data_IF_166953753979
#
_entry.id   IF_166953753979
#
_cell.length_a   1.000
_cell.length_b   1.000
_cell.length_c   1.000
_cell.angle_alpha   90.00
_cell.angle_beta   90.00
_cell.angle_gamma   90.00
#
_symmetry.space_group_name_H-M   'P 1'
#
loop_
_entity.id
_entity.type
_entity.pdbx_description
1 polymer ?
#
# COMPACT_ATOMS: atom_id res chain seq x y z
N UNK A 1 -9.11 -17.53 -10.77
CA UNK A 1 -10.16 -17.19 -11.00
C UNK A 1 -9.42 -16.26 -12.12
N UNK A 2 -10.14 -15.66 -13.67
CA UNK A 2 -10.17 -15.66 -14.77
C UNK A 2 -10.40 -14.14 -14.54
N UNK A 3 -9.03 -13.43 -14.91
CA UNK A 3 -8.80 -12.12 -14.93
C UNK A 3 -10.22 -11.73 -15.85
N UNK A 4 -10.68 -10.44 -15.89
CA UNK A 4 -11.21 -9.80 -17.08
C UNK A 4 -11.12 -8.20 -16.85
N UNK A 5 -10.99 -7.43 -17.85
CA UNK A 5 -10.65 -6.32 -17.84
C UNK A 5 -11.60 -5.62 -17.36
N UNK A 6 -12.74 -5.74 -16.93
CA UNK A 6 -13.70 -5.03 -15.95
C UNK A 6 -13.29 -4.62 -14.73
N UNK A 7 -12.86 -6.11 -14.20
CA UNK A 7 -12.76 -6.92 -12.99
C UNK A 7 -11.61 -6.16 -11.89
N UNK A 8 -10.76 -5.90 -13.18
CA UNK A 8 -9.36 -5.25 -12.98
C UNK A 8 -9.45 -3.96 -12.66
N UNK A 9 -10.13 -3.13 -13.78
CA UNK A 9 -10.15 -1.83 -13.47
C UNK A 9 -10.98 -1.87 -12.69
N UNK A 10 -12.28 -2.38 -12.04
CA UNK A 10 -13.18 -2.13 -11.14
C UNK A 10 -12.22 -2.36 -9.82
N UNK A 11 -11.71 -3.38 -9.67
CA UNK A 11 -10.43 -3.28 -8.09
C UNK A 11 -9.78 -2.19 -7.93
N UNK A 12 -8.34 -1.58 -9.37
CA UNK A 12 -7.92 -0.49 -9.57
C UNK A 12 -8.51 0.77 -9.43
N UNK A 13 -10.01 0.87 -9.24
CA UNK A 13 -10.98 2.27 -9.09
C UNK A 13 -10.95 2.16 -7.62
N UNK A 14 -11.71 0.69 -7.05
CA UNK A 14 -12.13 0.69 -5.31
C UNK A 14 -11.01 0.79 -3.76
N UNK A 15 -9.86 0.12 -4.65
CA UNK A 15 -8.67 0.32 -3.92
C UNK A 15 -8.06 1.79 -3.94
N UNK A 16 -8.27 2.48 -4.87
CA UNK A 16 -7.69 3.93 -5.55
C UNK A 16 -8.93 4.79 -4.50
N UNK A 17 -9.98 4.85 -4.46
CA UNK A 17 -11.28 5.36 -3.73
C UNK A 17 -11.10 4.76 -2.48
N UNK A 18 -11.14 3.68 -1.54
CA UNK A 18 -10.48 3.26 -0.51
C UNK A 18 -9.26 4.29 0.13
N UNK A 19 -8.40 4.56 -0.40
CA UNK A 19 -6.76 5.18 0.09
C UNK A 19 -7.27 6.75 -0.36
N UNK A 20 -7.96 6.98 -1.37
CA UNK A 20 -8.31 8.63 -1.36
C UNK A 20 -8.87 8.70 0.14
N UNK A 21 -10.26 8.46 0.34
CA UNK A 21 -11.45 8.63 1.25
C UNK A 21 -10.66 8.16 2.93
N UNK A 22 -9.72 7.46 2.81
CA UNK A 22 -8.71 7.04 4.34
C UNK A 22 -8.18 8.84 4.33
N UNK A 23 -7.57 9.00 3.34
CA UNK A 23 -6.42 9.89 3.51
C UNK A 23 -7.50 11.48 3.55
N UNK A 24 -8.36 11.51 2.84
CA UNK A 24 -9.42 12.75 3.40
C UNK A 24 -10.01 12.47 4.93
N UNK A 25 -10.44 11.62 5.12
CA UNK A 25 -10.54 11.52 6.66
C UNK A 25 -9.67 11.69 7.68
N UNK A 26 -8.49 11.28 7.28
CA UNK A 26 -7.44 11.73 8.11
C UNK A 26 -7.13 13.55 8.31
N UNK A 27 -7.25 14.03 7.01
CA UNK A 27 -7.17 15.26 7.10
C UNK A 27 -7.96 15.84 7.61
N UNK A 28 -9.06 15.58 7.65
CA UNK A 28 -10.66 15.81 8.12
C UNK A 28 -10.42 15.99 10.38
N UNK A 29 -9.79 14.37 10.81
CA UNK A 29 -10.04 14.54 11.59
C UNK A 29 -8.75 15.30 12.49
N UNK A 30 -7.77 15.76 11.48
CA UNK A 30 -6.64 16.92 11.84
C UNK A 30 -7.37 18.09 12.61
N UNK A 31 -8.19 18.75 10.66
CA UNK A 31 -8.57 20.12 10.86
C UNK A 31 -9.77 19.88 12.39
N UNK A 32 -10.87 18.74 12.71
CA UNK A 32 -11.52 19.00 13.62
C UNK A 32 -10.86 18.53 15.17
N UNK A 33 -10.01 18.17 14.83
CA UNK A 33 -9.35 17.76 16.28
C UNK A 33 -7.75 19.02 16.84
N UNK A 34 -7.72 20.13 16.11
CA UNK A 34 -7.27 21.14 16.41
C UNK A 34 -5.56 20.60 16.41
N UNK A 35 -5.26 19.60 15.91
CA UNK A 35 -3.74 19.01 16.72
C UNK A 35 -2.93 19.80 15.48
N UNK A 36 -1.39 20.30 15.29
CA UNK A 36 -0.78 20.61 14.98
C UNK A 36 -0.60 19.28 13.24
N UNK A 37 -0.14 19.45 12.27
CA UNK A 37 0.56 19.04 11.13
C UNK A 37 1.84 18.51 11.56
N UNK A 38 1.91 17.06 11.07
CA UNK A 38 3.38 16.58 11.53
C UNK A 38 4.21 16.16 10.26
N UNK A 39 5.55 15.61 10.33
CA UNK A 39 5.68 15.09 8.87
C UNK A 39 5.35 14.08 8.42
N UNK A 40 4.40 12.68 9.75
CA UNK A 40 3.73 11.90 9.02
C UNK A 40 2.35 11.79 8.14
N UNK A 41 1.88 13.69 8.37
CA UNK A 41 1.49 13.70 7.60
C UNK A 41 1.36 14.36 6.00
N UNK A 42 3.01 14.53 6.11
CA UNK A 42 3.50 14.83 4.80
C UNK A 42 3.97 13.45 3.67
N UNK A 43 3.90 12.82 4.90
CA UNK A 43 4.49 11.65 4.04
C UNK A 43 3.37 10.69 3.58
N UNK A 44 2.27 10.83 4.04
CA UNK A 44 1.04 10.61 3.35
C UNK A 44 0.83 10.89 1.89
N UNK A 45 1.15 12.08 1.78
CA UNK A 45 0.58 12.62 0.40
C UNK A 45 1.53 11.67 -0.83
N UNK A 46 2.36 12.16 -0.87
CA UNK A 46 3.24 11.28 -1.84
C UNK A 46 2.72 9.70 -1.95
N UNK A 47 2.44 9.05 -0.81
CA UNK A 47 2.49 7.84 -1.12
C UNK A 47 0.92 7.89 -1.34
N UNK A 48 0.17 8.25 -1.47
CA UNK A 48 -1.36 8.28 -2.02
C UNK A 48 -1.31 8.72 -3.81
N UNK A 49 -0.26 10.04 -3.88
CA UNK A 49 -0.03 10.35 -4.97
C UNK A 49 0.55 8.84 -6.18
N UNK A 50 1.30 7.78 -5.04
CA UNK A 50 1.82 7.07 -6.29
C UNK A 50 0.56 6.05 -6.65
N UNK A 51 -0.58 6.05 -5.18
CA UNK A 51 -1.07 4.58 -5.79
C UNK A 51 -2.14 5.73 -6.57
N UNK A 52 -2.55 6.86 -7.00
CA UNK A 52 -3.17 7.83 -7.88
C UNK A 52 -2.80 7.37 -9.40
N UNK A 53 -1.62 7.38 -9.33
CA UNK A 53 -0.54 7.07 -10.47
C UNK A 53 -0.45 5.42 -11.05
N UNK A 54 -0.73 4.32 -9.90
CA UNK A 54 -0.57 2.82 -10.05
C UNK A 54 -1.82 2.96 -10.85
N UNK A 55 -3.05 3.49 -10.37
CA UNK A 55 -4.56 3.36 -10.97
C UNK A 55 -4.89 3.80 -12.15
N UNK A 56 -4.17 5.28 -12.12
CA UNK A 56 -3.90 5.47 -14.32
C UNK A 56 -3.27 4.25 -14.71
N UNK A 57 -2.13 3.91 -13.99
CA UNK A 57 -1.34 3.17 -15.52
C UNK A 57 -2.09 1.95 -15.41
N UNK A 58 -2.54 1.25 -14.28
CA UNK A 58 -3.01 0.55 -14.95
C UNK A 58 -4.42 0.21 -15.77
N UNK A 59 -5.54 1.42 -15.65
CA UNK A 59 -6.63 2.00 -16.43
C UNK A 59 -5.77 2.20 -17.71
N UNK A 60 -4.74 3.24 -18.22
CA UNK A 60 -3.97 3.19 -19.16
C UNK A 60 -3.68 2.06 -19.87
N UNK A 61 -3.09 0.92 -19.32
CA UNK A 61 -1.98 0.02 -19.50
C UNK A 61 -3.31 -1.10 -19.86
N UNK A 62 -4.16 -1.23 -19.53
CA UNK A 62 -5.55 -2.22 -20.41
C UNK A 62 -6.22 -1.68 -21.48
N UNK A 63 -5.83 0.01 -21.52
CA UNK A 63 -7.00 0.33 -22.91
C UNK A 63 -5.26 0.65 -24.40
N UNK A 64 -4.10 0.10 -24.11
CA UNK A 64 -2.76 0.57 -24.75
C UNK A 64 -1.67 -0.85 -24.78
N UNK A 65 -1.90 -1.25 -23.56
CA UNK A 65 -0.59 -2.43 -23.06
C UNK A 65 -1.75 -3.93 -23.25
N UNK A 66 -2.97 -3.67 -23.24
CA UNK A 66 -3.58 -4.82 -23.56
C UNK A 66 -3.54 -5.34 -22.23
N UNK A 67 -3.36 -5.27 -20.90
CA UNK A 67 -3.17 -5.23 -19.76
C UNK A 67 -4.15 -6.08 -19.03
N UNK A 68 -4.18 -7.50 -18.85
CA UNK A 68 -5.77 -7.91 -18.26
C UNK A 68 -6.51 -8.94 -19.20
N UNK A 69 -6.16 -8.67 -20.93
CA UNK A 69 -6.57 -9.46 -22.26
C UNK A 69 -5.55 -10.70 -22.45
N UNK A 70 -5.97 -11.54 -23.19
CA UNK A 70 -5.70 -12.79 -23.66
C UNK A 70 -5.09 -11.94 -25.02
N UNK A 71 -3.97 -11.80 -25.34
CA UNK A 71 -3.19 -11.47 -26.26
C UNK A 71 -1.66 -12.63 -26.47
N UNK A 72 -1.96 -12.80 -27.99
CA UNK A 72 -0.75 -13.94 -28.39
C UNK A 72 0.18 -13.25 -29.03
N UNK A 73 1.37 -13.36 -28.33
CA UNK A 73 2.69 -12.67 -28.63
C UNK A 73 3.16 -13.34 -30.27
N UNK A 74 3.94 -12.74 -31.19
CA UNK A 74 4.44 -13.44 -32.31
C UNK A 74 5.78 -13.77 -31.35
N UNK A 75 5.88 -14.93 -31.64
CA UNK A 75 7.70 -15.28 -31.13
C UNK A 75 8.57 -15.70 -32.46
N UNK A 76 9.92 -14.60 -32.03
CA UNK A 76 10.84 -14.47 -33.04
C UNK A 76 11.82 -15.58 -32.43
N UNK A 77 13.14 -16.24 -33.26
CA UNK A 77 13.80 -16.84 -32.69
C UNK A 77 14.91 -16.30 -31.14
N UNK A 78 14.76 -14.98 -31.14
CA UNK A 78 15.82 -14.41 -29.70
C UNK A 78 14.17 -14.10 -28.52
N UNK A 79 12.66 -14.18 -28.99
CA UNK A 79 12.28 -13.97 -27.99
C UNK A 79 10.70 -13.59 -29.06
N UNK A 80 10.19 -12.64 -28.35
CA UNK A 80 8.57 -12.33 -28.85
C UNK A 80 9.03 -10.82 -29.84
N UNK A 81 8.16 -10.88 -30.82
CA UNK A 81 8.78 -10.11 -31.57
C UNK A 81 8.36 -8.78 -31.08
N UNK A 82 8.87 -7.39 -31.54
CA UNK A 82 8.66 -6.14 -31.36
C UNK A 82 7.03 -5.59 -31.75
N UNK A 83 5.95 -5.54 -30.84
CA UNK A 83 4.85 -4.90 -30.75
C UNK A 83 4.97 -3.40 -30.63
N UNK A 84 3.68 -2.50 -30.99
CA UNK A 84 3.49 -1.53 -29.61
C UNK A 84 3.26 -1.65 -29.04
N UNK A 85 2.05 -2.45 -28.63
CA UNK A 85 1.17 -3.02 -27.84
C UNK A 85 1.87 -3.67 -26.76
N UNK A 86 2.91 -4.42 -26.73
CA UNK A 86 4.15 -4.99 -26.20
C UNK A 86 5.05 -3.93 -25.33
N UNK A 87 5.48 -3.00 -26.29
CA UNK A 87 6.21 -1.73 -25.71
C UNK A 87 5.73 -1.12 -24.90
N UNK A 88 3.98 -0.56 -24.91
CA UNK A 88 3.31 0.25 -23.98
C UNK A 88 3.00 -0.54 -22.68
N UNK A 89 3.08 -1.89 -22.91
CA UNK A 89 2.71 -3.07 -21.63
C UNK A 89 4.45 -2.87 -21.12
N UNK A 90 5.28 -2.90 -21.22
CA UNK A 90 6.45 -2.91 -20.49
C UNK A 90 6.74 -1.51 -19.95
N UNK A 91 6.14 -0.35 -20.92
CA UNK A 91 6.39 0.74 -20.20
C UNK A 91 5.42 1.28 -19.17
N UNK A 92 4.32 0.30 -19.31
CA UNK A 92 3.32 0.32 -17.57
C UNK A 92 3.52 -0.91 -16.60
N UNK A 93 4.31 -1.66 -16.85
CA UNK A 93 4.68 -2.61 -16.27
C UNK A 93 6.14 -2.11 -15.45
N UNK A 94 7.03 -1.61 -16.18
CA UNK A 94 8.26 -0.73 -15.44
C UNK A 94 7.17 0.52 -14.35
N UNK A 95 6.85 1.27 -14.82
CA UNK A 95 5.63 2.26 -13.77
C UNK A 95 5.10 1.64 -12.63
N UNK A 96 4.57 0.61 -13.12
CA UNK A 96 3.84 -0.29 -11.46
C UNK A 96 4.80 -0.87 -10.88
N UNK A 97 6.02 -1.48 -11.15
CA UNK A 97 7.19 -1.68 -10.55
C UNK A 97 7.75 -0.61 -9.67
N UNK A 98 7.98 0.76 -10.12
CA UNK A 98 8.43 1.84 -9.47
C UNK A 98 7.35 2.54 -8.61
N UNK A 99 6.33 2.95 -8.56
CA UNK A 99 4.80 3.54 -7.83
C UNK A 99 5.19 2.91 -6.59
N UNK A 100 4.84 1.53 -6.30
CA UNK A 100 5.06 0.73 -5.25
C UNK A 100 5.73 0.68 -4.19
N UNK A 101 7.01 0.93 -4.94
CA UNK A 101 7.67 1.27 -3.91
C UNK A 101 8.02 2.42 -3.50
N UNK A 102 8.04 3.15 -3.93
CA UNK A 102 7.98 4.41 -3.42
C UNK A 102 6.63 4.91 -2.52
N UNK A 103 5.71 4.28 -2.73
CA UNK A 103 4.14 4.45 -2.03
C UNK A 103 4.03 3.14 -0.97
N UNK A 104 4.95 1.95 -0.65
CA UNK A 104 5.21 1.65 0.47
C UNK A 104 6.57 2.37 1.29
N UNK A 105 7.64 2.55 0.72
CA UNK A 105 8.10 3.41 1.68
C UNK A 105 8.03 4.26 2.42
N UNK A 106 6.97 5.34 1.82
CA UNK A 106 6.25 6.63 2.26
C UNK A 106 5.34 6.08 3.10
N UNK A 107 4.36 4.98 2.90
CA UNK A 107 3.28 4.98 3.38
C UNK A 107 3.84 3.61 5.07
N UNK A 108 5.32 3.32 5.20
CA UNK A 108 5.71 2.47 5.95
C UNK A 108 6.55 3.75 6.84
N UNK A 109 7.27 4.97 6.22
CA UNK A 109 8.18 5.68 7.15
C UNK A 109 6.90 7.05 7.83
N UNK A 110 5.54 7.30 7.45
CA UNK A 110 4.26 7.68 8.14
C UNK A 110 4.03 6.90 9.37
N UNK A 111 4.03 5.67 9.01
CA UNK A 111 4.01 4.98 10.12
C UNK A 111 4.88 5.19 11.28
N UNK A 112 5.91 4.90 11.05
CA UNK A 112 6.97 4.94 11.82
C UNK A 112 6.78 6.48 12.77
N UNK A 113 7.05 7.50 11.86
CA UNK A 113 6.53 8.66 12.31
C UNK A 113 5.58 9.10 13.45
N UNK A 114 4.09 8.26 13.00
CA UNK A 114 3.67 8.31 13.41
C UNK A 114 3.81 7.64 15.33
N UNK A 115 4.28 7.00 15.27
CA UNK A 115 4.76 5.70 16.08
C UNK A 115 5.70 6.49 17.38
N UNK A 116 6.61 7.64 17.13
CA UNK A 116 7.50 8.50 17.38
C UNK A 116 6.72 9.60 18.28
N UNK A 117 5.64 9.80 17.20
CA UNK A 117 4.98 10.76 18.24
C UNK A 117 3.85 10.14 19.48
N UNK A 118 3.63 9.19 19.20
CA UNK A 118 2.54 8.52 20.36
C UNK A 118 4.04 8.11 21.41
N UNK A 119 4.47 7.10 21.02
CA UNK A 119 5.81 6.41 22.33
C UNK A 119 6.59 7.47 22.54
N UNK A 120 6.86 9.12 22.39
CA UNK A 120 7.69 10.07 22.95
C UNK A 120 8.53 9.72 23.75
N UNK A 121 8.16 9.24 24.97
CA UNK A 121 8.01 9.02 26.79
C UNK A 121 9.18 8.20 26.59
N UNK A 122 9.18 7.05 25.56
CA UNK A 122 10.35 5.99 25.98
C UNK A 122 11.52 6.02 24.77
N UNK A 123 12.08 6.28 25.62
CA UNK A 123 13.80 6.12 25.00
C UNK A 123 14.20 5.31 23.82
N UNK A 124 14.33 3.89 24.69
CA UNK A 124 14.11 2.91 24.26
C UNK A 124 13.61 2.68 22.86
N UNK A 125 12.10 2.86 23.05
CA UNK A 125 11.42 2.38 22.03
C UNK A 125 11.97 3.93 20.74
N UNK A 126 12.00 4.82 21.59
CA UNK A 126 12.80 5.70 19.91
C UNK A 126 13.93 5.70 19.49
N UNK A 127 14.80 4.90 20.04
CA UNK A 127 16.08 4.22 19.58
C UNK A 127 15.73 3.63 18.37
N UNK A 128 15.24 1.94 19.03
CA UNK A 128 14.41 1.34 18.04
C UNK A 128 13.73 1.72 16.78
N UNK A 129 12.56 2.59 17.15
CA UNK A 129 12.41 2.90 15.73
C UNK A 129 13.26 4.05 14.47
N UNK A 130 13.97 4.66 15.57
CA UNK A 130 14.93 5.71 14.49
C UNK A 130 15.93 4.61 13.62
N UNK A 131 16.48 3.24 14.08
CA UNK A 131 17.05 2.61 13.60
C UNK A 131 15.68 1.72 12.26
N UNK A 132 14.55 0.97 12.54
CA UNK A 132 13.76 0.61 11.99
C UNK A 132 13.02 2.30 10.64
N UNK A 133 13.31 3.30 10.87
CA UNK A 133 12.95 4.46 10.41
C UNK A 133 14.53 4.30 9.00
N UNK A 134 15.62 4.09 9.68
CA UNK A 134 17.04 4.02 8.68
C UNK A 134 16.96 2.55 8.05
N UNK A 135 16.58 1.96 8.42
CA UNK A 135 16.42 0.43 7.41
C UNK A 135 15.15 0.85 6.78
N UNK A 136 14.15 1.27 6.73
CA UNK A 136 12.95 1.57 5.70
C UNK A 136 13.38 2.40 5.05
N UNK A 137 14.02 3.34 5.03
CA UNK A 137 14.38 4.55 4.51
C UNK A 137 15.50 3.71 2.79
N UNK A 138 16.57 3.07 3.67
CA UNK A 138 17.66 2.49 3.25
C UNK A 138 16.86 1.48 2.01
N UNK A 139 15.91 0.92 2.47
CA UNK A 139 15.25 0.17 1.79
C UNK A 139 14.51 0.53 0.56
N UNK A 140 13.61 1.71 1.13
CA UNK A 140 13.57 1.82 -0.26
C UNK A 140 13.66 2.66 -1.25
N UNK A 141 14.83 3.52 -0.77
CA UNK A 141 15.76 4.64 -1.36
C UNK A 141 16.30 3.43 -2.50
N UNK A 142 17.15 2.15 -2.03
CA UNK A 142 18.10 1.17 -2.41
C UNK A 142 17.13 0.56 -3.66
N UNK A 143 16.11 0.17 -3.31
CA UNK A 143 15.38 -0.89 -4.34
C UNK A 143 14.65 0.19 -5.56
N UNK A 144 14.19 1.35 -5.02
CA UNK A 144 13.80 2.32 -6.08
C UNK A 144 14.85 2.87 -7.02
N UNK A 145 15.76 3.13 -6.36
CA UNK A 145 17.12 3.54 -7.88
C UNK A 145 17.27 2.28 -8.02
N UNK A 146 17.60 1.07 -7.68
CA UNK A 146 17.76 -0.18 -8.24
C UNK A 146 16.92 -0.38 -9.63
N UNK A 147 15.76 -0.55 -9.37
CA UNK A 147 14.41 -0.30 -10.31
C UNK A 147 14.45 1.00 -11.47
N UNK A 148 15.17 2.24 -10.71
CA UNK A 148 15.15 2.63 -12.06
C UNK A 148 16.18 2.94 -13.03
N UNK A 149 17.10 1.94 -12.29
CA UNK A 149 18.53 1.85 -13.13
C UNK A 149 18.45 0.38 -13.59
N UNK A 150 17.87 -0.15 -13.15
CA UNK A 150 17.97 -2.40 -13.80
C UNK A 150 18.73 -1.70 -15.06
N UNK A 151 18.42 -1.40 -15.96
CA UNK A 151 19.23 -1.68 -17.24
C UNK A 151 19.98 -0.21 -17.29
N UNK A 152 21.52 -0.67 -18.13
CA UNK A 152 21.99 0.53 -18.55
C UNK A 152 21.73 1.48 -18.50
N UNK A 153 20.85 1.27 -19.99
CA UNK A 153 20.10 2.00 -20.90
C UNK A 153 18.58 1.77 -21.10
N UNK A 154 17.33 2.31 -20.23
CA UNK A 154 15.91 2.07 -19.62
C UNK A 154 15.22 1.72 -20.93
N UNK A 155 15.65 2.37 -21.92
CA UNK A 155 15.16 2.04 -23.34
C UNK A 155 15.28 1.11 -23.88
N UNK A 156 15.87 -0.23 -23.58
CA UNK A 156 16.00 -1.38 -23.77
C UNK A 156 15.13 -2.64 -23.15
N UNK A 157 14.60 -1.74 -21.96
CA UNK A 157 13.27 -2.44 -21.14
C UNK A 157 11.86 -2.77 -22.31
N UNK A 158 11.24 -1.68 -23.05
CA UNK A 158 10.72 -1.71 -23.77
C UNK A 158 10.96 -1.70 -25.73
N UNK A 159 12.41 -1.62 -26.00
CA UNK A 159 12.61 -1.95 -27.40
C UNK A 159 12.87 -3.13 -27.42
N UNK A 160 13.73 -3.56 -26.80
CA UNK A 160 14.67 -5.20 -27.04
C UNK A 160 13.77 -6.58 -25.75
N UNK A 161 13.09 -7.35 -26.89
CA UNK A 161 12.79 -8.94 -26.02
C UNK A 161 13.27 -9.49 -25.93
N UNK A 162 14.85 -9.69 -26.01
CA UNK A 162 15.77 -10.84 -25.86
C UNK A 162 15.76 -11.40 -24.87
N UNK A 163 15.72 -12.79 -24.63
CA UNK A 163 15.64 -13.89 -23.51
C UNK A 163 16.51 -13.53 -22.33
N UNK A 164 18.10 -13.04 -22.73
CA UNK A 164 18.97 -12.49 -22.02
C UNK A 164 19.36 -10.91 -22.36
N UNK A 165 18.70 -10.07 -21.77
CA UNK A 165 19.40 -8.45 -21.70
C UNK A 165 20.48 -8.71 -20.62
N UNK A 166 21.47 -9.09 -21.28
CA UNK A 166 22.81 -8.85 -21.10
C UNK A 166 23.18 -7.78 -20.32
N UNK A 167 22.81 -6.81 -20.18
CA UNK A 167 22.94 -5.44 -19.79
C UNK A 167 22.08 -4.93 -18.26
N UNK A 168 21.09 -5.86 -18.15
CA UNK A 168 20.17 -5.55 -16.99
C UNK A 168 19.99 -5.91 -15.96
N UNK A 169 19.53 -6.14 -14.47
CA UNK A 169 20.04 -6.87 -13.48
C UNK A 169 18.24 -8.00 -13.70
N UNK A 170 18.67 -9.06 -13.37
CA UNK A 170 18.26 -10.38 -13.44
C UNK A 170 17.23 -10.01 -12.24
N UNK A 171 15.76 -9.78 -13.21
CA UNK A 171 14.33 -9.59 -12.69
C UNK A 171 13.82 -10.50 -11.47
N UNK A 172 13.47 -11.74 -11.94
CA UNK A 172 13.32 -12.89 -10.52
C UNK A 172 13.81 -12.57 -9.49
N UNK A 173 15.07 -12.87 -9.64
CA UNK A 173 15.83 -12.67 -8.25
C UNK A 173 15.50 -11.33 -7.36
N UNK A 174 15.68 -10.70 -8.21
CA UNK A 174 15.40 -8.92 -7.38
C UNK A 174 13.67 -8.58 -7.22
N UNK A 175 12.92 -9.31 -7.85
CA UNK A 175 11.86 -9.32 -7.11
C UNK A 175 11.70 -10.10 -6.11
N UNK A 176 11.99 -11.32 -5.92
CA UNK A 176 11.96 -11.88 -4.41
C UNK A 176 12.24 -11.49 -3.57
N UNK A 177 14.04 -10.59 -4.03
CA UNK A 177 14.51 -9.96 -2.85
C UNK A 177 13.54 -8.47 -2.62
N UNK A 178 12.85 -7.76 -3.30
CA UNK A 178 12.14 -6.49 -3.19
C UNK A 178 11.24 -7.60 -1.78
N UNK A 179 10.22 -8.48 -2.48
CA UNK A 179 9.23 -9.25 -1.65
C UNK A 179 9.19 -9.77 -0.41
N UNK A 180 10.51 -10.37 -0.08
CA UNK A 180 11.23 -11.16 0.93
C UNK A 180 11.70 -9.88 1.55
N UNK A 181 11.89 -8.96 1.65
CA UNK A 181 12.58 -7.75 2.47
C UNK A 181 11.64 -6.54 3.12
N UNK A 182 10.42 -6.47 2.40
CA UNK A 182 9.44 -5.61 2.08
C UNK A 182 8.48 -6.38 3.45
N UNK A 183 8.01 -7.81 2.87
CA UNK A 183 7.74 -8.30 3.74
C UNK A 183 8.44 -8.30 5.66
N UNK A 184 9.90 -8.48 5.73
CA UNK A 184 9.96 -8.45 6.64
C UNK A 184 10.24 -7.17 7.86
N UNK A 185 10.55 -6.37 6.60
CA UNK A 185 10.38 -4.57 7.11
C UNK A 185 8.62 -4.32 7.81
N UNK A 186 7.73 -5.22 7.37
CA UNK A 186 6.61 -4.96 7.68
C UNK A 186 6.59 -5.57 8.82
N UNK A 187 6.75 -6.85 9.12
CA UNK A 187 6.79 -7.69 10.64
C UNK A 187 7.06 -6.91 11.09
N UNK A 188 8.54 -6.46 11.14
CA UNK A 188 9.48 -5.08 11.87
C UNK A 188 8.49 -4.30 12.78
N UNK A 189 7.74 -3.59 12.11
CA UNK A 189 7.13 -2.41 12.72
C UNK A 189 5.38 -3.03 13.16
N UNK A 190 5.31 -3.89 12.55
CA UNK A 190 4.36 -4.80 13.50
C UNK A 190 4.19 -4.92 14.62
N UNK A 191 5.70 -5.62 14.52
CA UNK A 191 6.08 -5.99 16.06
C UNK A 191 6.50 -5.12 16.96
N UNK A 192 7.42 -4.02 16.58
CA UNK A 192 7.69 -2.94 17.22
C UNK A 192 6.78 -1.82 18.68
N UNK A 193 5.73 -2.26 18.23
CA UNK A 193 4.77 -1.90 19.51
C UNK A 193 4.16 -2.81 20.11
N UNK A 194 4.59 -4.04 20.18
CA UNK A 194 3.99 -4.92 21.13
C UNK A 194 4.77 -5.21 22.60
N UNK A 195 6.00 -5.00 22.39
CA UNK A 195 6.64 -5.03 23.74
C UNK A 195 6.16 -3.65 24.80
N UNK A 196 5.99 -2.68 24.68
CA UNK A 196 5.47 -1.24 25.11
C UNK A 196 4.14 -1.79 25.82
N UNK A 197 2.97 -2.35 24.92
CA UNK A 197 1.70 -2.45 24.88
C UNK A 197 1.65 -3.71 25.73
N UNK A 198 2.51 -5.33 26.35
CA UNK A 198 2.19 -5.74 27.24
C UNK A 198 3.09 -5.34 28.40
N UNK A 199 4.22 -4.32 28.79
CA UNK A 199 4.93 -3.54 29.74
C UNK A 199 3.64 -3.10 30.27
N UNK A 200 3.02 -2.13 29.78
CA UNK A 200 2.07 -0.71 30.13
C UNK A 200 0.59 -1.17 30.25
N UNK A 201 0.14 -1.24 31.58
CA UNK A 201 -1.17 -1.39 32.06
C UNK A 201 -1.99 0.37 31.53
N UNK A 202 -2.28 -0.13 30.12
CA UNK A 202 -2.78 0.84 28.86
C UNK A 202 -4.72 1.29 29.36
N UNK A 203 -5.20 1.92 29.25
CA UNK A 203 -6.52 1.90 29.88
C UNK A 203 -7.32 1.60 28.31
N UNK A 204 -8.19 0.74 28.51
CA UNK A 204 -9.16 -0.18 27.63
C UNK A 204 -9.18 0.65 26.13
N UNK A 205 -9.21 1.51 26.24
CA UNK A 205 -9.75 2.74 24.85
C UNK A 205 -8.60 2.33 24.08
N UNK A 206 -7.09 2.88 24.67
CA UNK A 206 -5.79 2.87 24.19
C UNK A 206 -5.53 1.63 23.56
N UNK A 207 -5.81 0.53 24.35
CA UNK A 207 -5.67 -1.05 23.73
C UNK A 207 -6.49 -1.22 22.40
N UNK A 208 -7.49 -1.05 22.60
CA UNK A 208 -8.57 -1.23 21.61
C UNK A 208 -7.71 -0.36 19.90
N UNK A 209 -7.59 0.77 20.03
CA UNK A 209 -6.71 1.33 19.10
C UNK A 209 -6.21 0.54 18.47
N UNK A 210 -4.57 0.19 19.58
CA UNK A 210 -3.72 -0.35 19.41
C UNK A 210 -3.69 -1.96 18.30
N UNK A 211 -5.10 -2.51 19.08
CA UNK A 211 -5.24 -3.67 18.02
C UNK A 211 -5.71 -3.28 16.45
N UNK A 212 -6.79 -2.24 16.63
CA UNK A 212 -7.41 -1.96 15.14
C UNK A 212 -5.84 -1.90 14.75
N UNK A 213 -4.69 -1.02 14.74
CA UNK A 213 -3.43 -1.02 13.90
C UNK A 213 -3.15 -2.44 13.99
N UNK A 214 -3.00 -3.17 14.75
CA UNK A 214 -2.19 -4.25 14.56
C UNK A 214 -3.19 -5.45 13.43
N UNK A 215 -4.18 -5.86 13.75
CA UNK A 215 -5.13 -6.08 13.35
C UNK A 215 -5.02 -5.83 11.40
N UNK A 216 -5.12 -4.68 11.13
CA UNK A 216 -4.83 -3.84 9.52
C UNK A 216 -3.36 -4.47 9.42
N UNK A 217 -2.38 -4.00 10.20
CA UNK A 217 -0.77 -4.44 10.05
C UNK A 217 -1.01 -5.63 9.52
N UNK A 218 -1.58 -6.40 10.00
CA UNK A 218 -1.81 -8.17 9.67
C UNK A 218 -2.28 -8.73 8.63
N UNK A 219 -3.60 -7.50 8.00
CA UNK A 219 -4.44 -7.83 6.47
C UNK A 219 -2.81 -6.95 5.59
N UNK A 220 -2.29 -6.69 5.79
CA UNK A 220 -1.25 -5.82 4.60
C UNK A 220 -0.48 -6.89 4.23
N UNK A 221 0.23 -7.45 5.92
CA UNK A 221 1.34 -8.46 5.60
C UNK A 221 0.79 -10.09 4.96
N UNK A 222 -0.66 -10.14 5.07
CA UNK A 222 -1.26 -11.52 4.61
C UNK A 222 -0.96 -10.77 2.75
N UNK A 223 -1.63 -9.61 2.14
CA UNK A 223 -1.34 -9.16 0.97
C UNK A 223 -0.16 -9.12 0.56
N UNK A 224 0.85 -8.79 1.15
CA UNK A 224 2.22 -9.44 0.94
C UNK A 224 2.94 -10.20 0.68
N UNK A 225 2.03 -11.19 1.25
CA UNK A 225 2.33 -13.10 1.31
C UNK A 225 1.70 -13.34 -0.04
N UNK A 226 0.72 -13.18 0.21
CA UNK A 226 -0.01 -13.60 -1.47
C UNK A 226 0.88 -12.81 -2.52
N UNK A 227 1.02 -11.67 -2.85
CA UNK A 227 1.81 -11.21 -3.50
C UNK A 227 3.18 -11.75 -3.94
N UNK A 228 3.55 -11.80 -3.19
CA UNK A 228 5.04 -12.73 -3.08
C UNK A 228 4.92 -14.09 -4.11
N UNK A 229 4.33 -14.92 -3.36
CA UNK A 229 3.48 -16.75 -3.63
C UNK A 229 2.86 -16.64 -5.58
N UNK A 230 2.10 -15.07 -5.46
CA UNK A 230 2.05 -14.83 -7.12
C UNK A 230 3.47 -14.34 -7.83
N UNK A 231 4.12 -13.70 -7.31
CA UNK A 231 5.23 -13.88 -7.89
C UNK A 231 5.80 -15.44 -7.98
N UNK A 232 6.28 -15.57 -7.31
CA UNK A 232 7.16 -17.19 -7.67
C UNK A 232 6.54 -18.04 -8.26
N UNK A 233 4.67 -18.43 -8.01
CA UNK A 233 3.85 -19.12 -9.48
C UNK A 233 4.50 -18.19 -10.72
N UNK A 234 4.50 -17.29 -10.82
CA UNK A 234 4.95 -16.22 -12.50
C UNK A 234 6.42 -16.82 -12.82
N UNK A 235 7.12 -16.98 -12.04
CA UNK A 235 8.36 -17.42 -11.64
C UNK A 235 8.76 -18.68 -12.65
N UNK A 236 8.13 -19.53 -11.88
CA UNK A 236 7.69 -21.00 -12.79
C UNK A 236 7.29 -20.88 -13.95
N UNK A 237 6.05 -20.17 -14.05
CA UNK A 237 5.16 -20.41 -15.17
C UNK A 237 5.49 -19.90 -16.29
N UNK A 238 6.66 -18.83 -16.02
CA UNK A 238 6.36 -17.31 -17.45
C UNK A 238 6.93 -18.05 -18.81
N UNK A 239 8.35 -18.54 -18.61
CA UNK A 239 8.50 -19.59 -19.61
C UNK A 239 7.57 -20.32 -20.72
N UNK A 240 6.78 -21.01 -20.33
CA UNK A 240 5.68 -22.03 -20.36
C UNK A 240 4.26 -21.10 -21.19
N UNK A 241 4.51 -19.96 -20.46
CA UNK A 241 3.38 -19.26 -20.82
C UNK A 241 3.75 -17.40 -21.82
N UNK A 242 5.37 -17.58 -22.19
CA UNK A 242 5.52 -16.58 -22.55
C UNK A 242 4.79 -15.40 -23.83
N UNK A 243 4.29 -16.74 -24.50
CA UNK A 243 2.80 -15.78 -25.76
C UNK A 243 1.70 -15.27 -24.55
N UNK A 244 1.61 -15.78 -23.68
CA UNK A 244 0.21 -14.38 -22.98
C UNK A 244 0.25 -13.93 -21.85
N UNK A 245 1.97 -13.35 -22.06
CA UNK A 245 3.02 -12.53 -20.75
C UNK A 245 1.67 -11.12 -20.33
N UNK A 246 0.80 -10.94 -20.86
CA UNK A 246 -0.09 -9.51 -20.67
C UNK A 246 -1.13 -10.11 -19.73
N UNK A 247 -1.29 -11.30 -19.68
CA UNK A 247 -2.61 -11.88 -19.11
C UNK A 247 -2.20 -12.70 -17.64
N UNK A 248 -1.14 -13.01 -17.99
CA UNK A 248 -0.05 -14.32 -17.18
C UNK A 248 0.46 -13.02 -15.85
N UNK A 249 0.73 -12.07 -15.88
CA UNK A 249 1.24 -11.71 -14.79
C UNK A 249 0.22 -10.64 -14.22
N UNK A 250 -0.92 -10.13 -14.52
CA UNK A 250 -2.15 -9.76 -14.04
C UNK A 250 -2.26 -9.98 -12.79
N UNK A 251 -2.31 -10.57 -12.00
CA UNK A 251 -2.35 -11.18 -10.86
C UNK A 251 -1.48 -10.46 -10.48
N UNK A 252 -0.42 -9.99 -10.31
CA UNK A 252 0.90 -9.09 -9.72
C UNK A 252 0.37 -7.65 -9.57
N UNK A 253 -0.29 -7.22 -10.67
CA UNK A 253 -0.53 -6.05 -10.51
C UNK A 253 -1.19 -5.74 -9.69
N UNK A 254 -2.29 -6.65 -9.82
CA UNK A 254 -3.36 -6.59 -8.72
C UNK A 254 -3.52 -6.07 -7.44
N UNK A 255 -2.65 -7.52 -7.17
CA UNK A 255 -2.18 -7.69 -5.39
C UNK A 255 -1.18 -6.62 -4.88
N UNK A 256 -0.06 -5.88 -6.03
CA UNK A 256 0.57 -4.99 -5.82
C UNK A 256 -0.14 -3.69 -5.76
N UNK A 257 -1.05 -3.09 -6.56
CA UNK A 257 -2.33 -2.49 -5.86
C UNK A 257 -3.30 -2.62 -4.62
N UNK A 258 -3.31 -3.79 -4.36
CA UNK A 258 -4.02 -3.79 -3.07
C UNK A 258 -3.16 -3.60 -2.01
N UNK A 259 -1.96 -4.45 -1.75
CA UNK A 259 -0.93 -3.89 -1.02
C UNK A 259 -0.72 -2.60 -0.83
N UNK A 260 0.10 -1.93 -1.85
CA UNK A 260 0.32 -0.40 -1.76
C UNK A 260 -1.06 0.58 -1.35
N UNK A 261 -2.48 0.25 -1.48
CA UNK A 261 -3.23 0.83 -0.77
C UNK A 261 -3.56 0.44 0.07
N UNK A 262 -3.78 -0.81 0.91
CA UNK A 262 -4.24 -1.13 2.15
C UNK A 262 -2.82 -0.37 3.33
N UNK A 263 -1.50 -0.13 2.63
CA UNK A 263 -0.38 0.42 3.25
C UNK A 263 -1.19 1.49 3.74
N UNK A 264 -1.28 2.31 2.68
CA UNK A 264 -2.15 3.73 3.33
C UNK A 264 -2.86 3.89 3.95
N UNK A 265 -4.08 3.27 4.07
CA UNK A 265 -5.23 2.71 4.69
C UNK A 265 -4.59 2.52 5.89
N UNK A 266 -3.80 1.91 6.25
CA UNK A 266 -3.27 1.34 7.47
C UNK A 266 -2.22 2.46 8.28
N UNK A 267 -1.95 3.58 7.62
CA UNK A 267 -1.13 4.56 8.27
C UNK A 267 -2.10 5.32 8.46
N UNK A 268 -3.45 5.62 7.93
CA UNK A 268 -4.46 6.80 8.11
C UNK A 268 -5.36 6.00 9.53
N UNK A 269 -5.67 4.81 10.02
CA UNK A 269 -6.61 4.26 10.75
C UNK A 269 -6.31 4.64 12.18
N UNK A 270 -5.01 4.95 12.57
CA UNK A 270 -4.41 5.47 13.83
C UNK A 270 -5.21 6.26 13.99
N UNK A 271 -5.06 7.43 13.72
CA UNK A 271 -5.47 8.74 13.44
C UNK A 271 -6.92 9.19 13.21
N UNK A 272 -7.71 7.99 12.38
CA UNK A 272 -9.12 8.12 12.30
C UNK A 272 -9.95 7.57 14.09
N UNK A 273 -9.26 7.37 15.37
CA UNK A 273 -9.63 6.84 16.64
C UNK A 273 -10.24 8.44 17.22
N UNK A 274 -10.08 9.61 17.29
CA UNK A 274 -11.01 10.57 17.93
C UNK A 274 -12.29 11.06 16.72
N UNK A 275 -11.95 10.79 16.12
CA UNK A 275 -13.23 10.59 15.14
C UNK A 275 -14.51 9.46 15.56
N UNK A 276 -13.94 8.06 15.80
CA UNK A 276 -15.08 7.70 16.38
C UNK A 276 -15.74 7.91 17.59
N UNK A 277 -14.66 8.43 18.75
CA UNK A 277 -14.87 8.28 20.11
C UNK A 277 -15.27 10.12 20.11
N UNK A 278 -15.52 10.84 18.75
CA UNK A 278 -16.52 12.33 18.82
C UNK A 278 -18.58 11.52 18.82
N UNK A 279 -18.09 11.04 18.10
CA UNK A 279 -20.18 10.63 17.67
C UNK A 279 -20.46 9.72 19.09
N UNK A 280 -20.01 9.07 19.48
CA UNK A 280 -20.69 8.55 20.71
C UNK A 280 -20.72 9.69 21.80
N UNK A 281 -19.90 10.88 22.15
CA UNK A 281 -20.06 11.40 22.88
C UNK A 281 -20.90 12.67 22.68
N UNK A 282 -21.42 12.65 21.25
CA UNK A 282 -22.58 13.85 20.84
C UNK A 282 -23.94 13.21 20.71
N UNK A 283 -23.94 11.55 20.34
CA UNK A 283 -25.12 10.35 20.60
C UNK A 283 -25.58 11.11 22.18
N UNK A 284 -24.51 10.82 22.78
CA UNK A 284 -24.97 10.89 24.42
C UNK A 284 -25.18 11.94 25.07
N UNK A 285 -24.98 13.19 24.94
CA UNK A 285 -25.81 13.94 25.06
C UNK A 285 -27.20 14.49 24.19
N UNK A 286 -27.23 14.02 23.31
CA UNK A 286 -28.50 14.31 22.62
C UNK A 286 -29.63 13.27 23.31
N UNK A 287 -29.01 12.31 23.76
CA UNK A 287 -29.97 11.34 24.48
C UNK A 287 -30.27 12.04 25.60
N UNK A 288 -29.19 12.41 26.39
CA UNK A 288 -29.67 13.04 27.90
C UNK A 288 -30.69 14.27 28.18
N UNK A 289 -30.37 15.21 27.00
CA UNK A 289 -31.17 16.14 26.28
C UNK A 289 -32.75 16.19 26.47
N UNK A 290 -32.59 15.03 25.18
CA UNK A 290 -34.00 14.16 25.10
C UNK A 290 -34.79 13.82 26.05
N UNK A 291 -34.16 13.07 27.13
CA UNK A 291 -34.55 12.50 28.70
C UNK A 291 -34.92 13.95 29.46
N UNK A 292 -34.27 14.62 30.02
CA UNK A 292 -34.41 16.04 30.27
C UNK A 292 -35.59 16.69 29.82
N UNK A 293 -35.85 16.57 28.45
CA UNK A 293 -36.88 17.37 27.90
C UNK A 293 -37.91 16.40 28.18
N UNK A 294 -38.69 15.20 28.28
CA UNK A 294 -39.63 14.44 28.09
C UNK A 294 -39.82 14.34 29.71
N UNK A 295 -38.89 14.49 30.93
CA UNK A 295 -39.11 14.51 32.41
C UNK A 295 -39.79 16.02 32.35
N UNK A 296 -39.36 16.77 31.64
CA UNK A 296 -39.72 18.40 32.31
C UNK A 296 -41.69 18.27 31.54
N UNK A 297 -41.94 17.62 30.63
CA UNK A 297 -42.82 17.46 29.86
C UNK A 297 -43.88 16.68 30.76
N UNK A 298 -43.29 15.69 31.68
CA UNK A 298 -44.31 15.16 32.39
C UNK A 298 -45.19 15.88 33.93
N UNK A 299 -43.90 16.70 34.08
CA UNK A 299 -44.31 17.37 35.25
C UNK A 299 -45.09 19.11 35.03
N UNK A 300 -45.39 18.92 33.77
CA UNK A 300 -46.59 20.41 33.35
C UNK A 300 -47.55 19.77 32.96
N UNK A 301 -47.85 18.70 33.12
CA UNK A 301 -49.27 17.60 32.80
C UNK A 301 -49.87 16.88 34.24
N UNK A 302 -49.55 17.15 35.15
CA UNK A 302 -50.16 17.06 36.59
C UNK A 302 -50.37 18.75 37.29
#
# INVERSE_FOLDING_TARGET
MAWNVANFIALAVTFLLLAIVSVALRFWARTTSLRSFGPDDALIIPAVLCVVGMAITMIVGTRIGEMAQHYTNEMGPHGPVYTKHLANYEKANYTLQLLPLASLGFSKASVLCFYRRIFFVYERFLNVNTVLMVIVVAWAVSFFFTTLFQCKNPRTLWTTFEYSRVECVDTLPFYYAVSISGFLTDLMILASPLPIIYQLQMPLKNRIAVAGILLLGTVVCGAGITRFVTFVNIGHGIFANINDITYFTTPVFAWTMIESSLAVVGANLPLLRPLLHQKTYTSSYAWSLLRSLHIRRSDNSS
#
